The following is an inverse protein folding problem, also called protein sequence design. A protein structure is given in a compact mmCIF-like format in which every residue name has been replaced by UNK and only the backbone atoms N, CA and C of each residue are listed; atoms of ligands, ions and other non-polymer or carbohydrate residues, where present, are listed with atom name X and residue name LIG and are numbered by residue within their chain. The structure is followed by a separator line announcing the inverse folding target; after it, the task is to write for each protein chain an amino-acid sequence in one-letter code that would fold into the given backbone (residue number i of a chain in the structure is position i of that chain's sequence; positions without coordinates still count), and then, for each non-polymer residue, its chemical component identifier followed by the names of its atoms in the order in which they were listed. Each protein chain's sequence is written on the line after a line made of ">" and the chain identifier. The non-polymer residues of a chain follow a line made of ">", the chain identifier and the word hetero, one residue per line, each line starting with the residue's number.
data_IF_873794528798
#
_entry.id   IF_873794528798
#
_cell.length_a   1.000
_cell.length_b   1.000
_cell.length_c   1.000
_cell.angle_alpha   90.00
_cell.angle_beta   90.00
_cell.angle_gamma   90.00
#
_symmetry.space_group_name_H-M   'P 1'
#
loop_
_entity.id
_entity.type
_entity.pdbx_description
1 polymer ?
#
# COMPACT_ATOMS: atom_id res chain seq x y z
N UNK A 1 38.59 60.85 40.02
CA UNK A 1 39.15 59.71 40.72
C UNK A 1 38.58 58.18 39.65
N UNK A 2 39.61 57.98 38.44
CA UNK A 2 38.74 56.95 37.83
C UNK A 2 39.74 55.77 37.82
N UNK A 3 39.64 54.94 38.30
CA UNK A 3 40.19 53.89 38.51
C UNK A 3 39.93 52.66 37.08
N UNK A 4 40.96 52.51 36.43
CA UNK A 4 40.92 51.54 35.16
C UNK A 4 41.36 50.10 35.75
N UNK A 5 40.32 49.23 35.52
CA UNK A 5 40.40 47.75 35.48
C UNK A 5 41.31 46.89 34.96
N UNK A 6 42.45 45.86 35.10
CA UNK A 6 43.13 45.58 33.96
C UNK A 6 42.42 44.58 32.92
N UNK A 7 42.83 44.73 31.84
CA UNK A 7 42.33 43.97 30.81
C UNK A 7 43.10 42.63 30.84
N UNK A 8 42.02 41.31 30.65
CA UNK A 8 41.98 39.92 30.96
C UNK A 8 42.73 39.50 29.16
N UNK A 9 43.96 38.90 29.56
CA UNK A 9 44.79 38.46 28.20
C UNK A 9 43.55 36.68 27.84
N UNK A 10 43.40 36.96 26.36
CA UNK A 10 42.52 36.28 25.51
C UNK A 10 43.66 35.10 25.88
N UNK A 11 43.27 33.91 25.76
CA UNK A 11 43.62 32.51 26.35
C UNK A 11 43.03 31.59 24.89
N UNK A 12 44.08 31.68 23.65
CA UNK A 12 43.89 30.90 22.88
C UNK A 12 43.31 29.68 23.20
N UNK A 13 42.07 29.14 22.92
CA UNK A 13 41.74 27.76 22.80
C UNK A 13 42.33 26.88 21.48
N UNK A 14 42.85 25.82 21.43
CA UNK A 14 43.11 25.44 20.46
C UNK A 14 42.31 24.65 19.75
N UNK A 15 41.95 24.39 18.49
CA UNK A 15 40.60 23.92 17.73
C UNK A 15 41.21 22.48 17.98
N UNK A 16 40.22 21.24 18.48
CA UNK A 16 40.75 20.08 18.17
C UNK A 16 41.04 19.35 17.11
N UNK A 17 41.90 18.84 16.67
CA UNK A 17 42.03 18.24 15.73
C UNK A 17 41.25 17.53 14.74
N UNK A 18 40.35 17.16 13.28
CA UNK A 18 39.46 16.62 12.87
C UNK A 18 39.75 15.30 12.91
N UNK A 19 39.18 14.17 14.19
CA UNK A 19 39.39 13.06 14.02
C UNK A 19 39.15 12.37 12.55
N UNK A 20 40.34 12.01 11.82
CA UNK A 20 40.23 11.09 10.53
C UNK A 20 39.33 10.07 10.77
N UNK A 21 38.24 10.04 10.12
CA UNK A 21 37.47 8.80 10.23
C UNK A 21 38.41 7.40 9.92
N UNK A 22 39.06 6.92 10.54
CA UNK A 22 39.33 5.21 9.95
C UNK A 22 38.36 4.20 10.35
N UNK A 23 37.63 4.29 9.01
CA UNK A 23 36.50 2.95 8.45
C UNK A 23 37.49 2.25 8.67
N UNK A 24 37.71 1.68 9.82
CA UNK A 24 38.17 -0.25 9.87
C UNK A 24 37.83 -1.23 8.56
N UNK A 25 39.04 -1.71 7.88
CA UNK A 25 38.07 -2.37 6.73
C UNK A 25 37.63 -3.82 7.47
N UNK A 26 37.67 -4.21 8.81
CA UNK A 26 36.78 -5.09 9.46
C UNK A 26 35.47 -4.91 9.80
N UNK A 27 35.38 -3.41 9.60
CA UNK A 27 33.36 -3.14 10.04
C UNK A 27 32.78 -3.74 8.90
N UNK A 28 32.93 -3.34 7.97
CA UNK A 28 32.72 -3.44 6.20
C UNK A 28 32.60 -4.78 6.27
N UNK A 29 33.78 -5.48 6.38
CA UNK A 29 33.71 -7.06 6.41
C UNK A 29 33.01 -7.72 7.25
N UNK A 30 32.65 -7.71 8.35
CA UNK A 30 31.85 -7.92 9.50
C UNK A 30 29.72 -7.84 9.19
N UNK A 31 29.57 -6.83 8.29
CA UNK A 31 28.07 -5.98 8.27
C UNK A 31 28.02 -6.92 7.06
N UNK A 32 29.12 -7.07 6.03
CA UNK A 32 28.75 -7.74 4.68
C UNK A 32 28.74 -9.42 5.33
N UNK A 33 29.26 -9.95 5.89
CA UNK A 33 29.39 -11.24 6.06
C UNK A 33 27.83 -11.52 7.27
N UNK A 34 27.19 -10.51 8.56
CA UNK A 34 26.38 -10.64 8.95
C UNK A 34 24.84 -10.94 7.93
N UNK A 35 25.10 -9.54 6.82
CA UNK A 35 23.88 -9.51 5.85
C UNK A 35 23.76 -10.44 4.68
N UNK A 36 25.06 -11.37 4.73
CA UNK A 36 25.31 -12.35 3.86
C UNK A 36 24.63 -14.16 4.37
N UNK A 37 24.57 -13.70 5.50
CA UNK A 37 24.38 -14.62 6.59
C UNK A 37 22.16 -14.12 7.01
N UNK A 38 22.35 -13.45 6.98
CA UNK A 38 20.62 -13.12 6.99
C UNK A 38 19.96 -13.34 5.88
N UNK A 39 20.40 -12.78 4.51
CA UNK A 39 20.37 -12.54 3.40
C UNK A 39 20.21 -14.57 3.23
N UNK A 40 21.02 -14.90 3.84
CA UNK A 40 21.08 -17.04 3.15
C UNK A 40 19.76 -17.67 4.38
N UNK A 41 20.38 -17.21 5.68
CA UNK A 41 18.60 -17.78 6.15
C UNK A 41 17.24 -17.35 6.24
N UNK A 42 17.14 -16.29 5.67
CA UNK A 42 15.88 -15.73 4.89
C UNK A 42 15.41 -16.36 4.06
N UNK A 43 16.37 -16.64 2.98
CA UNK A 43 16.22 -17.56 1.68
C UNK A 43 15.86 -19.18 1.55
N UNK A 44 16.40 -19.85 2.74
CA UNK A 44 16.09 -20.94 3.66
C UNK A 44 14.80 -21.22 4.27
N UNK A 45 14.37 -19.65 4.94
CA UNK A 45 13.32 -20.05 5.39
C UNK A 45 11.95 -19.41 4.28
N UNK A 46 12.49 -19.36 3.27
CA UNK A 46 11.10 -18.69 2.23
C UNK A 46 11.17 -17.32 2.29
N UNK A 47 11.37 -16.47 3.46
CA UNK A 47 11.20 -15.04 3.74
C UNK A 47 12.08 -14.19 2.47
N UNK A 48 12.01 -14.14 1.56
CA UNK A 48 12.18 -13.40 0.58
C UNK A 48 11.39 -11.80 0.71
N UNK A 49 11.58 -10.99 1.35
CA UNK A 49 11.23 -9.83 1.18
C UNK A 49 11.90 -9.05 0.11
N UNK A 50 11.03 -8.22 -0.47
CA UNK A 50 11.17 -7.48 -1.46
C UNK A 50 11.22 -5.50 -0.88
N UNK A 51 12.16 -4.71 -0.96
CA UNK A 51 12.21 -3.46 -0.36
C UNK A 51 11.80 -2.90 -0.93
N UNK A 52 10.66 -2.07 -0.22
CA UNK A 52 9.95 -1.34 -0.32
C UNK A 52 10.44 0.13 -1.32
N UNK A 53 9.94 0.50 -2.38
CA UNK A 53 9.96 1.74 -2.91
C UNK A 53 9.56 3.14 -2.08
N UNK A 54 11.18 4.25 -2.81
CA UNK A 54 10.61 5.33 -1.42
C UNK A 54 9.41 5.98 -1.16
N UNK A 55 8.41 5.86 -2.20
CA UNK A 55 7.38 6.38 -2.39
C UNK A 55 6.25 5.80 -1.57
N UNK A 56 6.45 4.27 -2.06
CA UNK A 56 5.10 3.48 -0.75
C UNK A 56 5.58 3.52 0.44
N UNK A 57 7.13 3.42 1.01
CA UNK A 57 7.39 3.89 1.98
C UNK A 57 6.86 5.46 2.99
N UNK A 58 6.66 6.23 2.00
CA UNK A 58 5.90 7.63 2.04
C UNK A 58 4.79 7.54 2.88
N UNK A 59 4.02 7.30 1.71
CA UNK A 59 2.49 6.51 1.87
C UNK A 59 2.10 5.84 2.94
N UNK A 60 3.17 4.80 3.51
CA UNK A 60 3.39 4.16 4.74
C UNK A 60 3.32 4.65 6.19
N UNK A 61 4.55 5.93 5.72
CA UNK A 61 4.51 6.76 7.29
C UNK A 61 4.00 7.62 7.38
N UNK A 62 3.02 7.94 6.32
CA UNK A 62 2.10 9.26 6.69
C UNK A 62 1.03 8.55 7.01
N UNK A 63 0.79 7.45 7.49
CA UNK A 63 -0.56 6.72 8.07
C UNK A 63 -0.61 6.98 9.31
N UNK A 64 -1.53 7.21 9.73
CA UNK A 64 -2.01 8.07 11.15
C UNK A 64 -3.20 7.54 11.47
N UNK A 65 -4.17 7.31 12.96
CA UNK A 65 -4.66 7.56 13.20
C UNK A 65 -5.92 8.25 13.07
N UNK A 66 -5.28 9.85 12.59
CA UNK A 66 -5.64 11.35 12.10
C UNK A 66 -5.76 11.07 10.82
N UNK A 67 -5.14 10.53 10.10
CA UNK A 67 -5.08 10.38 8.46
C UNK A 67 -4.87 8.89 7.74
N UNK A 68 -5.54 8.14 7.53
CA UNK A 68 -5.28 6.92 6.96
C UNK A 68 -5.29 7.37 5.86
N UNK A 69 -3.94 6.13 5.30
CA UNK A 69 -3.59 6.25 3.59
C UNK A 69 -4.28 5.45 3.43
N UNK A 70 -6.16 5.51 3.12
CA UNK A 70 -6.56 4.55 2.31
C UNK A 70 -7.21 4.71 1.78
N UNK A 71 -7.48 4.34 0.30
CA UNK A 71 -8.23 4.50 -1.06
C UNK A 71 -9.62 3.23 -0.62
N UNK A 72 -10.44 4.22 -0.86
CA UNK A 72 -11.79 3.59 -0.20
C UNK A 72 -12.43 3.81 -1.67
N UNK A 73 -13.22 2.70 -2.36
CA UNK A 73 -13.97 2.67 -3.65
C UNK A 73 -15.60 1.76 -3.27
N UNK A 74 -16.52 1.96 -3.58
CA UNK A 74 -17.94 1.49 -3.94
C UNK A 74 -18.65 1.53 -5.13
N UNK A 75 -18.60 -0.17 -5.62
CA UNK A 75 -19.19 -0.25 -6.67
C UNK A 75 -20.69 -1.14 -5.99
N UNK A 76 -21.54 -0.87 -7.19
CA UNK A 76 -22.59 -1.15 -6.72
C UNK A 76 -22.98 -2.03 -8.19
N UNK A 77 -23.39 -3.84 -7.91
CA UNK A 77 -22.98 -4.64 -8.98
C UNK A 77 -24.66 -4.95 -9.16
N UNK A 78 -24.67 -4.81 -10.76
CA UNK A 78 -26.33 -5.97 -11.19
C UNK A 78 -25.71 -6.73 -12.28
N UNK A 79 -26.02 -7.77 -11.92
CA UNK A 79 -26.92 -8.56 -11.15
C UNK A 79 -26.06 -8.75 -9.74
N UNK A 80 -26.64 -9.28 -8.81
CA UNK A 80 -26.03 -9.58 -7.35
C UNK A 80 -24.89 -10.12 -7.57
N UNK A 81 -23.51 -9.82 -7.03
CA UNK A 81 -22.81 -10.62 -6.38
C UNK A 81 -22.87 -11.69 -5.15
N UNK A 82 -22.58 -12.71 -5.26
CA UNK A 82 -22.16 -13.50 -4.03
C UNK A 82 -21.06 -13.89 -3.38
N UNK A 83 -20.55 -14.13 -2.05
CA UNK A 83 -19.39 -14.30 -1.64
C UNK A 83 -18.41 -15.23 -2.45
N UNK A 84 -19.01 -16.29 -2.68
CA UNK A 84 -18.32 -17.32 -2.66
C UNK A 84 -17.43 -16.77 -4.48
N UNK A 85 -18.35 -16.18 -4.92
CA UNK A 85 -17.89 -15.97 -6.72
C UNK A 85 -16.89 -14.55 -6.00
N UNK A 86 -17.47 -14.18 -5.86
CA UNK A 86 -15.94 -12.74 -5.13
C UNK A 86 -14.99 -13.51 -4.79
N UNK A 87 -14.78 -14.02 -4.09
CA UNK A 87 -13.80 -14.94 -3.79
C UNK A 87 -12.65 -15.81 -4.60
N UNK A 88 -13.72 -16.03 -5.13
CA UNK A 88 -12.95 -16.94 -6.77
C UNK A 88 -12.38 -16.29 -7.72
N UNK A 89 -13.18 -15.07 -7.93
CA UNK A 89 -12.15 -14.31 -8.65
C UNK A 89 -11.21 -13.39 -8.04
N UNK A 90 -11.32 -13.18 -6.75
CA UNK A 90 -9.69 -12.75 -5.80
C UNK A 90 -9.00 -13.61 -6.07
N UNK A 91 -9.27 -15.07 -5.60
CA UNK A 91 -7.77 -16.12 -5.76
C UNK A 91 -7.29 -16.03 -7.59
N UNK A 92 -8.13 -16.17 -8.32
CA UNK A 92 -8.01 -16.27 -9.93
C UNK A 92 -7.69 -14.90 -9.94
N UNK A 93 -7.74 -13.56 -9.82
CA UNK A 93 -6.98 -12.89 -10.38
C UNK A 93 -6.17 -11.82 -9.65
N UNK A 94 -7.00 -11.23 -8.29
CA UNK A 94 -6.32 -9.95 -7.63
C UNK A 94 -4.67 -10.94 -6.90
N UNK A 95 -4.82 -11.71 -6.54
CA UNK A 95 -3.86 -12.56 -5.87
C UNK A 95 -2.59 -13.22 -7.18
N UNK A 96 -2.58 -12.92 -8.01
CA UNK A 96 -1.44 -12.97 -9.23
C UNK A 96 -0.81 -12.18 -8.60
N UNK A 97 -0.93 -10.78 -8.28
CA UNK A 97 -0.62 -9.16 -7.78
C UNK A 97 -0.02 -10.04 -6.02
N UNK A 98 1.44 -9.68 -6.59
CA UNK A 98 2.03 -10.29 -4.95
C UNK A 98 1.77 -9.16 -3.62
N UNK A 99 1.20 -8.08 -4.26
CA UNK A 99 1.14 -7.38 -2.77
C UNK A 99 0.20 -6.97 -2.25
N UNK A 100 -0.84 -8.39 -3.00
CA UNK A 100 -2.02 -8.32 -2.54
C UNK A 100 -1.80 -10.01 -1.19
N UNK A 101 -0.82 -10.50 -1.01
CA UNK A 101 -0.41 -11.13 -0.20
C UNK A 101 1.04 -11.47 0.44
N UNK A 102 1.43 -10.08 0.78
CA UNK A 102 2.33 -9.39 1.20
C UNK A 102 1.95 -7.94 2.43
N UNK A 103 2.48 -8.82 3.79
CA UNK A 103 2.71 -7.54 4.59
C UNK A 103 3.55 -6.90 4.37
N UNK A 104 3.59 -5.56 5.63
CA UNK A 104 4.93 -4.96 5.24
C UNK A 104 6.06 -5.06 6.73
N UNK A 105 6.80 -5.13 6.41
CA UNK A 105 7.76 -5.48 8.02
C UNK A 105 9.09 -4.14 7.61
N UNK A 106 8.69 -3.10 8.56
CA UNK A 106 9.67 -1.96 9.00
C UNK A 106 11.01 -2.11 9.42
N UNK A 107 12.06 -1.61 9.35
CA UNK A 107 13.23 -2.04 10.19
C UNK A 107 13.73 -0.43 9.97
N UNK A 108 15.18 -0.67 10.62
CA UNK A 108 15.79 0.88 10.54
C UNK A 108 16.31 1.40 9.36
N UNK A 109 16.46 0.46 8.69
CA UNK A 109 17.00 0.99 6.90
C UNK A 109 15.69 1.05 6.22
N UNK A 110 14.30 0.94 6.67
CA UNK A 110 12.91 1.44 5.85
C UNK A 110 12.05 0.58 6.15
N UNK A 111 11.19 -0.06 4.84
CA UNK A 111 10.33 -0.97 4.99
C UNK A 111 10.27 -1.69 3.78
N UNK A 112 9.89 -3.06 3.74
CA UNK A 112 9.73 -4.85 3.02
C UNK A 112 8.52 -5.17 2.57
N UNK A 113 8.00 -5.78 1.65
CA UNK A 113 7.12 -6.41 1.76
C UNK A 113 7.45 -7.78 1.66
N UNK A 114 7.08 -8.60 2.62
CA UNK A 114 7.27 -10.27 3.02
C UNK A 114 5.75 -10.59 2.60
N UNK A 115 6.07 -12.10 2.49
CA UNK A 115 4.86 -12.85 2.23
C UNK A 115 3.92 -13.10 3.69
N UNK A 116 3.11 -13.00 3.71
CA UNK A 116 2.26 -13.66 5.12
C UNK A 116 1.87 -14.64 4.81
N UNK A 117 2.84 -15.31 5.74
CA UNK A 117 2.56 -16.51 6.12
C UNK A 117 1.12 -17.35 6.81
N UNK A 118 0.68 -16.77 6.98
CA UNK A 118 -0.51 -16.75 8.00
C UNK A 118 -1.96 -15.81 6.70
N UNK A 119 -1.75 -16.03 5.71
CA UNK A 119 -2.61 -14.87 4.78
C UNK A 119 -3.82 -15.90 4.79
N UNK A 120 -5.29 -15.22 5.04
CA UNK A 120 -6.25 -16.12 4.89
C UNK A 120 -7.59 -15.17 4.00
N UNK A 121 -7.93 -15.68 3.04
CA UNK A 121 -9.20 -15.04 2.32
C UNK A 121 -9.99 -14.39 2.87
N UNK A 122 -10.33 -15.17 4.10
CA UNK A 122 -11.63 -14.98 5.21
C UNK A 122 -11.25 -13.62 5.52
N UNK A 123 -10.19 -13.05 5.94
CA UNK A 123 -10.00 -11.95 7.02
C UNK A 123 -10.14 -10.74 5.72
N UNK A 124 -9.66 -10.80 4.69
CA UNK A 124 -9.72 -9.68 3.37
C UNK A 124 -11.51 -9.69 2.61
N UNK A 125 -11.96 -10.28 2.82
CA UNK A 125 -13.37 -10.64 2.13
C UNK A 125 -14.25 -10.77 3.42
N UNK A 126 -14.95 -9.63 3.73
CA UNK A 126 -16.08 -9.21 4.97
C UNK A 126 -17.06 -9.36 4.16
N UNK A 127 -18.05 -10.43 4.75
CA UNK A 127 -20.18 -9.97 4.25
C UNK A 127 -20.59 -9.03 5.35
N UNK A 128 -21.09 -8.10 4.96
CA UNK A 128 -21.41 -6.86 5.71
C UNK A 128 -23.61 -7.04 5.42
N UNK A 129 -24.06 -7.06 6.56
CA UNK A 129 -25.19 -6.97 6.48
C UNK A 129 -25.87 -5.54 6.88
N UNK A 130 -26.10 -4.55 6.40
CA UNK A 130 -27.19 -3.32 6.25
C UNK A 130 -28.23 -3.06 7.45
N UNK A 131 -27.99 -2.18 8.26
CA UNK A 131 -29.57 -1.91 8.78
C UNK A 131 -30.91 -2.04 7.86
N UNK A 132 -31.65 -2.36 8.35
CA UNK A 132 -32.76 -2.38 7.58
C UNK A 132 -33.80 -1.20 7.87
N UNK A 133 -33.56 -0.58 6.39
CA UNK A 133 -34.07 1.11 6.25
C UNK A 133 -34.97 1.12 5.95
N UNK A 134 -36.02 2.13 5.94
CA UNK A 134 -37.35 2.13 5.51
C UNK A 134 -36.70 2.52 3.69
N UNK A 135 -37.78 2.52 2.69
CA UNK A 135 -37.98 1.93 1.57
C UNK A 135 -37.28 3.25 1.20
N UNK A 136 -36.15 3.08 0.30
CA UNK A 136 -35.38 4.58 -0.54
C UNK A 136 -34.40 5.00 0.17
N UNK A 137 -34.00 3.89 1.69
CA UNK A 137 -32.96 4.73 2.60
C UNK A 137 -31.84 3.99 2.52
N UNK A 138 -31.61 3.11 1.77
CA UNK A 138 -30.69 1.72 1.65
C UNK A 138 -29.70 2.58 1.43
N UNK A 139 -29.47 3.43 0.86
CA UNK A 139 -28.23 4.46 0.08
C UNK A 139 -27.77 4.90 1.74
N UNK A 140 -28.54 5.46 2.31
CA UNK A 140 -28.02 6.30 3.92
C UNK A 140 -27.47 5.11 4.44
N UNK A 141 -27.78 4.15 4.95
CA UNK A 141 -26.99 2.92 5.35
C UNK A 141 -25.99 2.39 4.91
N UNK A 142 -25.69 2.46 3.60
CA UNK A 142 -24.94 2.18 2.59
C UNK A 142 -23.60 3.51 2.88
N UNK A 143 -24.04 4.30 2.78
CA UNK A 143 -23.13 5.72 3.33
C UNK A 143 -22.15 5.32 4.43
N UNK A 144 -23.72 5.45 5.41
CA UNK A 144 -23.10 5.43 6.97
C UNK A 144 -22.34 3.59 7.08
N UNK A 145 -22.11 3.09 6.89
CA UNK A 145 -21.35 2.25 7.02
C UNK A 145 -19.87 2.38 5.94
N UNK A 146 -19.78 3.10 4.88
CA UNK A 146 -18.73 2.95 4.23
C UNK A 146 -17.92 4.40 4.98
N UNK A 147 -18.76 5.38 5.68
CA UNK A 147 -18.17 6.17 6.57
C UNK A 147 -16.97 6.04 8.03
N UNK A 148 -18.12 4.53 8.53
CA UNK A 148 -17.18 4.04 9.51
C UNK A 148 -16.04 3.55 8.78
N UNK A 149 -15.99 2.87 7.64
CA UNK A 149 -14.65 2.17 6.81
C UNK A 149 -13.86 2.68 6.62
N UNK A 150 -14.33 4.48 6.44
CA UNK A 150 -12.71 5.41 5.83
C UNK A 150 -12.26 5.24 7.35
N UNK A 151 -12.68 5.50 8.45
CA UNK A 151 -12.22 5.94 9.91
C UNK A 151 -11.59 4.41 10.48
N UNK A 152 -11.68 3.25 10.19
CA UNK A 152 -11.31 2.14 10.73
C UNK A 152 -10.03 1.88 9.97
N UNK A 153 -9.00 1.53 10.82
CA UNK A 153 -7.38 1.07 10.26
C UNK A 153 -7.20 -0.27 9.58
N UNK A 154 -6.85 -0.56 9.00
CA UNK A 154 -6.41 -1.88 8.49
C UNK A 154 -5.50 -2.57 9.34
N UNK A 155 -5.53 -3.93 9.56
CA UNK A 155 -3.96 -4.45 10.29
C UNK A 155 -3.13 -4.94 9.88
N UNK A 156 -2.06 -3.96 10.45
CA UNK A 156 -0.66 -4.45 9.44
C UNK A 156 -0.13 -5.65 10.02
N UNK A 157 -0.08 -6.49 10.04
CA UNK A 157 0.35 -8.03 10.70
C UNK A 157 -0.15 -8.58 9.24
N UNK A 158 -0.80 -7.82 8.62
CA UNK A 158 -1.52 -8.84 7.15
C UNK A 158 -1.60 -8.10 5.85
N UNK A 159 -1.94 -8.19 4.91
CA UNK A 159 -1.92 -7.51 3.37
C UNK A 159 -2.70 -6.37 3.85
N UNK A 160 -2.86 -5.12 2.99
CA UNK A 160 -3.50 -4.01 3.78
C UNK A 160 -4.46 -3.57 2.89
N UNK A 161 -5.44 -4.62 3.12
CA UNK A 161 -6.65 -4.14 2.26
C UNK A 161 -7.83 -5.17 2.42
N UNK A 162 -9.05 -4.95 2.25
CA UNK A 162 -10.11 -5.26 2.80
C UNK A 162 -11.18 -5.43 1.96
N UNK A 163 -12.38 -6.00 1.42
CA UNK A 163 -13.59 -5.74 0.87
C UNK A 163 -14.37 -6.31 1.45
N UNK A 164 -15.71 -5.44 1.93
CA UNK A 164 -17.01 -5.79 2.24
C UNK A 164 -18.26 -5.67 1.00
N UNK A 165 -18.35 -6.73 1.13
CA UNK A 165 -19.53 -7.37 0.30
C UNK A 165 -21.08 -7.37 1.28
N UNK A 166 -21.58 -6.20 0.50
CA UNK A 166 -23.53 -6.46 0.90
C UNK A 166 -24.10 -7.19 -0.13
N UNK A 167 -24.79 -8.56 -0.14
CA UNK A 167 -24.90 -9.55 -1.05
C UNK A 167 -26.27 -9.27 -1.16
N UNK A 168 -27.13 -8.46 -0.86
CA UNK A 168 -28.04 -8.01 -1.06
C UNK A 168 -28.69 -6.63 -1.00
N UNK A 169 -28.16 -6.14 -2.09
CA UNK A 169 -28.72 -4.26 -2.01
C UNK A 169 -29.05 -4.19 -3.24
N UNK A 170 -30.42 -3.29 -3.08
CA UNK A 170 -31.63 -2.54 -4.44
C UNK A 170 -31.19 -3.77 -5.42
N UNK A 171 -31.65 -4.49 -4.94
CA UNK A 171 -31.68 -6.01 -6.23
C UNK A 171 -30.32 -6.37 -6.53
N UNK A 172 -29.37 -6.17 -5.98
CA UNK A 172 -28.12 -6.09 -6.57
C UNK A 172 -26.81 -6.91 -5.67
N UNK A 173 -25.80 -6.22 -5.48
CA UNK A 173 -24.69 -6.25 -4.31
C UNK A 173 -24.10 -4.75 -4.10
N UNK A 174 -23.45 -4.44 -3.26
CA UNK A 174 -22.47 -3.87 -3.11
C UNK A 174 -21.33 -3.86 -2.11
N UNK A 175 -20.24 -3.44 -3.56
CA UNK A 175 -18.64 -3.86 -2.90
C UNK A 175 -18.00 -2.65 -2.36
N UNK A 176 -17.59 -2.63 -1.13
CA UNK A 176 -17.18 -1.30 -0.51
C UNK A 176 -15.44 -1.85 -0.46
N UNK A 177 -14.64 -1.05 -1.28
CA UNK A 177 -13.57 -1.33 -0.91
C UNK A 177 -12.44 -0.68 -0.29
N UNK A 178 -11.45 -1.30 0.31
CA UNK A 178 -10.65 -0.32 1.13
C UNK A 178 -8.98 -0.85 0.79
N UNK A 179 -8.26 0.10 0.46
CA UNK A 179 -6.90 -0.40 0.39
C UNK A 179 -6.04 0.57 0.54
N UNK A 180 -4.71 0.17 1.43
CA UNK A 180 -3.87 1.21 1.84
C UNK A 180 -3.12 1.30 0.14
N UNK A 181 -2.70 2.87 0.75
CA UNK A 181 -2.27 3.55 -0.90
C UNK A 181 -0.58 3.35 -1.15
N UNK A 182 0.05 2.35 -0.02
CA UNK A 182 1.33 2.04 -0.43
C UNK A 182 1.41 0.27 -1.08
N UNK A 183 -0.01 -0.64 -1.12
CA UNK A 183 0.02 -1.09 -2.66
C UNK A 183 -0.06 -0.85 -4.10
N UNK A 184 -0.53 0.09 -4.15
CA UNK A 184 -0.76 0.67 -5.43
C UNK A 184 -1.08 1.89 -5.10
N UNK A 185 -0.62 3.16 -6.08
CA UNK A 185 -1.36 4.09 -6.99
C UNK A 185 -2.91 4.30 -7.19
N UNK A 186 -3.22 5.49 -7.31
CA UNK A 186 -4.95 5.39 -7.80
C UNK A 186 -5.04 4.81 -8.90
N UNK A 187 -3.62 4.89 -10.09
CA UNK A 187 -4.23 4.51 -11.01
C UNK A 187 -3.74 3.02 -11.40
N UNK A 188 -2.54 2.25 -11.01
CA UNK A 188 -2.59 0.94 -10.69
C UNK A 188 -3.73 0.20 -9.96
N UNK A 189 -4.49 0.95 -9.07
CA UNK A 189 -5.52 0.41 -8.60
C UNK A 189 -6.90 0.28 -9.81
N UNK A 190 -7.08 0.99 -10.76
CA UNK A 190 -7.69 1.25 -11.28
C UNK A 190 -7.93 -0.16 -12.16
N UNK A 191 -6.61 -0.24 -12.95
CA UNK A 191 -5.84 -1.38 -13.51
C UNK A 191 -6.88 -3.05 -12.83
N UNK A 192 -5.52 -2.40 -11.21
CA UNK A 192 -6.28 -4.18 -10.67
C UNK A 192 -7.65 -4.44 -10.51
N UNK A 193 -8.18 -3.20 -10.34
CA UNK A 193 -9.72 -3.39 -9.75
C UNK A 193 -10.15 -3.90 -11.42
N UNK A 194 -10.38 -3.60 -12.63
CA UNK A 194 -10.45 -3.44 -14.05
C UNK A 194 -10.65 -5.20 -14.05
N UNK A 195 -9.24 -5.82 -13.66
CA UNK A 195 -9.53 -7.58 -13.89
C UNK A 195 -10.13 -8.36 -13.31
N UNK A 196 -10.72 -7.97 -12.19
CA UNK A 196 -11.89 -8.15 -11.47
C UNK A 196 -13.14 -8.61 -11.79
N UNK A 197 -13.40 -7.87 -13.18
CA UNK A 197 -14.48 -7.58 -13.98
C UNK A 197 -14.52 -8.23 -14.94
N UNK A 198 -15.30 -9.01 -15.55
CA UNK A 198 -15.33 -9.99 -16.83
C UNK A 198 -15.20 -8.79 -18.14
N UNK A 199 -14.65 -8.88 -18.86
CA UNK A 199 -14.02 -8.50 -20.44
C UNK A 199 -13.06 -7.06 -19.72
N UNK A 200 -12.67 -6.90 -18.36
CA UNK A 200 -11.80 -5.80 -18.23
C UNK A 200 -10.53 -6.34 -18.93
N UNK A 201 -9.46 -5.26 -18.61
CA UNK A 201 -8.07 -5.41 -19.34
C UNK A 201 -7.17 -5.31 -18.33
N UNK A 202 -6.89 -6.76 -18.27
CA UNK A 202 -5.42 -6.97 -16.78
C UNK A 202 -4.44 -5.79 -17.10
N UNK A 203 -4.15 -5.51 -16.44
CA UNK A 203 -2.99 -3.94 -16.29
C UNK A 203 -1.66 -5.18 -16.52
N UNK A 204 -0.78 -5.01 -17.84
CA UNK A 204 0.51 -5.27 -18.30
C UNK A 204 0.88 -5.67 -16.55
N UNK A 205 2.08 -6.72 -16.50
CA UNK A 205 2.11 -7.66 -15.80
C UNK A 205 3.37 -6.18 -15.04
N UNK A 206 3.54 -5.91 -13.80
CA UNK A 206 4.74 -4.79 -13.79
C UNK A 206 5.58 -5.20 -13.91
N UNK A 207 6.49 -4.91 -15.24
CA UNK A 207 7.80 -4.77 -15.75
C UNK A 207 8.15 -4.34 -13.97
N UNK A 208 9.35 -5.15 -13.67
CA UNK A 208 10.36 -4.63 -12.45
C UNK A 208 10.96 -3.48 -12.37
N UNK A 209 10.32 -2.78 -13.43
CA UNK A 209 10.62 -1.07 -12.86
C UNK A 209 11.35 -0.36 -11.92
N UNK A 210 12.56 -0.78 -11.63
CA UNK A 210 13.20 0.29 -10.74
C UNK A 210 12.17 1.94 -11.28
N UNK A 211 11.33 2.16 -10.33
CA UNK A 211 10.69 3.25 -10.50
C UNK A 211 11.84 4.44 -10.19
N UNK A 212 12.34 4.79 -11.12
CA UNK A 212 13.28 6.00 -11.91
C UNK A 212 12.06 6.93 -12.48
N UNK A 213 11.80 7.99 -11.49
CA UNK A 213 10.61 8.60 -11.68
C UNK A 213 10.40 9.70 -13.18
N UNK A 214 10.18 8.73 -14.18
CA UNK A 214 9.49 9.07 -15.31
C UNK A 214 8.35 9.32 -15.42
N UNK A 215 7.75 10.11 -15.00
CA UNK A 215 6.44 10.79 -15.25
C UNK A 215 5.64 10.63 -16.40
N UNK A 216 6.68 10.58 -17.43
CA UNK A 216 6.62 10.54 -18.55
C UNK A 216 5.51 9.08 -19.29
N UNK A 217 6.41 7.96 -19.05
CA UNK A 217 5.75 6.74 -18.79
C UNK A 217 4.21 6.92 -18.08
N UNK A 218 3.92 7.16 -16.99
CA UNK A 218 2.52 7.31 -16.48
C UNK A 218 1.21 8.24 -18.06
N UNK A 219 1.75 9.30 -18.21
CA UNK A 219 0.93 9.82 -19.00
C UNK A 219 1.14 9.25 -20.15
N UNK A 220 1.96 8.95 -20.76
CA UNK A 220 1.75 7.79 -22.04
C UNK A 220 0.55 6.97 -21.86
N UNK A 221 0.60 5.68 -21.14
CA UNK A 221 -0.26 5.07 -20.81
C UNK A 221 -1.52 5.60 -20.45
N UNK A 222 -1.55 6.45 -19.62
CA UNK A 222 -3.14 7.19 -19.75
C UNK A 222 -3.51 7.99 -20.93
N UNK A 223 -2.89 8.24 -21.58
CA UNK A 223 -3.33 8.73 -23.21
C UNK A 223 -3.89 7.59 -23.97
N UNK A 224 -3.20 6.36 -23.91
CA UNK A 224 -3.22 5.56 -24.57
C UNK A 224 -4.79 4.46 -24.24
N UNK A 225 -5.41 4.55 -23.24
CA UNK A 225 -5.93 3.70 -22.22
C UNK A 225 -7.21 4.54 -22.24
N UNK A 226 -7.50 6.27 -21.96
CA UNK A 226 -8.10 7.15 -21.77
C UNK A 226 -8.64 7.26 -23.29
N UNK A 227 -8.34 7.71 -24.40
CA UNK A 227 -8.89 8.20 -25.39
C UNK A 227 -9.12 7.12 -26.67
N UNK A 228 -8.87 6.17 -26.47
CA UNK A 228 -10.33 5.29 -27.12
C UNK A 228 -11.28 5.49 -26.73
N UNK A 229 -12.26 6.36 -28.11
CA UNK A 229 -13.74 6.57 -27.62
C UNK A 229 -13.86 4.70 -27.70
N UNK A 230 -14.76 4.14 -27.38
CA UNK A 230 -15.54 3.33 -26.96
C UNK A 230 -16.70 3.65 -28.35
N UNK A 231 -15.92 3.04 -29.47
CA UNK A 231 -17.23 3.11 -30.46
C UNK A 231 -17.31 1.49 -30.59
N UNK A 232 -18.74 1.50 -30.08
CA UNK A 232 -19.26 -0.08 -29.98
C UNK A 232 -20.86 -0.10 -29.09
N UNK A 233 -21.45 1.13 -29.01
CA UNK A 233 -23.37 1.14 -28.51
C UNK A 233 -23.51 0.94 -29.46
N UNK A 234 -24.57 0.73 -30.21
CA UNK A 234 -25.54 0.67 -30.80
C UNK A 234 -25.95 0.07 -30.67
N UNK A 235 -27.48 0.89 -30.13
CA UNK A 235 -29.33 0.93 -29.60
C UNK A 235 -29.53 -0.59 -29.93
#
# INVERSE_FOLDING_TARGET
>A
MVTRLPQSRSVSTGQPASEEDQSHPWGNMAHGLQKQVSDAMAGLLGLHGTRMSKVDTAWLRMDSATNLMLIVGVWVLKPGLRRADLCQRIEERLLKYPRFRQCVVEDAAGASWMNDPAFDLERHVVTEKLPRMPRGREQEALQDRLAQLTMEPLDKAHPLWQFHLVEHYKGGSALMVRIHHCIADGIALIGVTQSLVDGGTAPPEPAHHHYNADLQGAEAWLADTWIKPVTGLTV
#
